data_IF_806877717279
#
_entry.id   IF_806877717279
#
_cell.length_a   1.000
_cell.length_b   1.000
_cell.length_c   1.000
_cell.angle_alpha   90.00
_cell.angle_beta   90.00
_cell.angle_gamma   90.00
#
_symmetry.space_group_name_H-M   'P 1'
#
loop_
_entity.id
_entity.type
_entity.pdbx_description
1 polymer ?
#
# COMPACT_ATOMS: atom_id res chain seq x y z
N UNK A 1 -36.65 -44.45 24.50
CA UNK A 1 -37.43 -43.40 25.52
C UNK A 1 -36.38 -42.71 25.98
N UNK A 2 -35.17 -41.58 25.54
CA UNK A 2 -34.19 -41.18 25.15
C UNK A 2 -34.54 -39.78 26.32
N UNK A 3 -33.38 -39.64 27.22
CA UNK A 3 -32.86 -38.38 27.57
C UNK A 3 -32.92 -36.87 26.93
N UNK A 4 -34.32 -36.90 26.50
CA UNK A 4 -34.52 -35.36 26.06
C UNK A 4 -35.46 -34.20 27.34
N UNK A 5 -36.32 -35.08 28.14
CA UNK A 5 -37.01 -34.74 29.42
C UNK A 5 -36.85 -34.50 30.58
N UNK A 6 -35.57 -33.77 30.45
CA UNK A 6 -35.01 -33.32 32.30
C UNK A 6 -34.48 -32.17 32.05
N UNK A 7 -34.63 -31.04 31.11
CA UNK A 7 -34.49 -29.80 30.57
C UNK A 7 -35.39 -28.49 31.06
N UNK A 8 -36.75 -29.23 32.01
CA UNK A 8 -37.27 -28.14 32.39
C UNK A 8 -37.55 -27.79 33.86
N UNK A 9 -37.39 -27.02 34.60
CA UNK A 9 -37.02 -26.41 35.77
C UNK A 9 -35.84 -26.37 36.31
N UNK A 10 -34.99 -25.62 35.68
CA UNK A 10 -33.73 -24.66 36.47
C UNK A 10 -33.75 -22.77 36.05
N UNK A 11 -35.18 -22.35 35.65
CA UNK A 11 -35.40 -20.73 35.95
C UNK A 11 -35.23 -19.97 37.36
N UNK A 12 -34.11 -20.27 37.95
CA UNK A 12 -33.76 -19.42 38.84
C UNK A 12 -32.37 -18.55 38.68
N UNK A 13 -32.19 -17.37 38.60
CA UNK A 13 -31.14 -16.75 38.96
C UNK A 13 -30.94 -16.32 39.88
N UNK A 14 -30.34 -17.20 41.28
CA UNK A 14 -29.78 -16.99 42.06
C UNK A 14 -28.40 -17.35 41.82
N UNK A 15 -28.05 -16.76 41.48
CA UNK A 15 -26.47 -16.70 41.59
C UNK A 15 -26.02 -16.15 43.16
N UNK A 16 -26.28 -16.89 44.18
CA UNK A 16 -26.47 -16.66 45.40
C UNK A 16 -24.47 -17.41 45.89
N UNK A 17 -23.57 -16.66 45.03
CA UNK A 17 -22.36 -16.82 45.34
C UNK A 17 -21.83 -15.29 45.75
N UNK A 18 -20.41 -15.73 46.49
CA UNK A 18 -19.94 -14.74 47.07
C UNK A 18 -19.26 -13.86 46.02
N UNK A 19 -18.84 -12.84 46.59
CA UNK A 19 -18.83 -12.15 45.53
C UNK A 19 -16.86 -12.38 44.90
N UNK A 20 -16.82 -12.49 43.85
CA UNK A 20 -15.72 -12.93 43.10
C UNK A 20 -14.49 -12.28 43.43
N UNK A 21 -13.26 -12.02 43.77
CA UNK A 21 -12.35 -11.04 44.48
C UNK A 21 -11.92 -10.58 43.50
N UNK A 22 -11.90 -8.94 43.50
CA UNK A 22 -11.33 -7.96 42.74
C UNK A 22 -10.17 -8.18 42.23
N UNK A 23 -9.70 -7.74 41.29
CA UNK A 23 -7.94 -8.03 41.33
C UNK A 23 -7.40 -9.43 40.45
N UNK A 24 -6.10 -9.68 41.99
CA UNK A 24 -5.64 -10.93 41.85
C UNK A 24 -6.05 -12.19 41.63
N UNK A 25 -7.45 -12.06 42.60
CA UNK A 25 -8.22 -13.24 42.65
C UNK A 25 -9.30 -13.28 41.40
N UNK A 26 -9.66 -12.33 40.72
CA UNK A 26 -9.88 -13.04 39.33
C UNK A 26 -9.39 -13.51 38.54
N UNK A 27 -7.94 -13.91 38.85
CA UNK A 27 -7.10 -14.24 37.38
C UNK A 27 -6.45 -15.45 38.20
N UNK A 28 -6.04 -15.94 39.56
CA UNK A 28 -5.53 -16.87 40.14
C UNK A 28 -5.91 -18.25 39.52
N UNK A 29 -6.47 -18.95 38.60
CA UNK A 29 -6.38 -19.79 37.61
C UNK A 29 -5.31 -19.31 37.31
N UNK A 30 -4.69 -18.36 36.69
CA UNK A 30 -3.82 -18.57 35.73
C UNK A 30 -2.19 -19.08 36.89
N UNK A 31 -2.33 -18.56 37.83
CA UNK A 31 -1.17 -19.43 38.81
C UNK A 31 -1.36 -20.40 38.71
N UNK A 32 -2.64 -21.14 38.84
CA UNK A 32 -2.98 -22.43 39.17
C UNK A 32 -2.58 -23.35 37.78
N UNK A 33 -2.79 -22.76 36.86
CA UNK A 33 -1.95 -23.63 35.32
C UNK A 33 -1.14 -23.01 35.19
N UNK A 34 0.18 -22.52 35.90
CA UNK A 34 1.10 -22.65 35.51
C UNK A 34 1.54 -21.53 34.14
N UNK A 35 0.81 -20.57 34.02
CA UNK A 35 1.02 -19.58 32.99
C UNK A 35 1.49 -18.46 33.45
N UNK A 36 1.67 -18.08 34.34
CA UNK A 36 2.36 -17.22 35.35
C UNK A 36 2.19 -17.41 36.52
N UNK A 37 3.53 -16.64 37.12
CA UNK A 37 3.85 -17.47 38.80
C UNK A 37 3.02 -16.28 39.55
N UNK A 38 2.36 -16.92 40.71
CA UNK A 38 1.97 -16.09 41.93
C UNK A 38 2.10 -14.72 42.09
N UNK A 39 3.63 -14.70 42.35
CA UNK A 39 4.41 -13.62 42.59
C UNK A 39 4.84 -12.60 41.46
N UNK A 40 4.89 -12.94 40.29
CA UNK A 40 4.61 -11.96 39.35
C UNK A 40 2.88 -11.60 38.58
N UNK A 41 2.09 -12.45 39.03
CA UNK A 41 0.24 -11.88 39.15
C UNK A 41 0.41 -10.85 40.02
N UNK A 42 0.59 -10.75 41.19
CA UNK A 42 0.76 -9.56 42.34
C UNK A 42 1.53 -8.34 41.61
N UNK A 43 2.58 -8.80 41.15
CA UNK A 43 3.69 -7.55 40.60
C UNK A 43 3.25 -6.88 39.41
N UNK A 44 1.85 -7.76 39.16
CA UNK A 44 1.08 -7.17 37.49
C UNK A 44 -0.08 -6.35 38.31
N UNK A 45 -0.28 -6.48 39.11
CA UNK A 45 -1.93 -5.95 39.65
C UNK A 45 -1.21 -4.35 40.45
N UNK A 46 0.23 -4.82 40.95
CA UNK A 46 0.46 -3.57 41.88
C UNK A 46 0.70 -2.27 40.64
N UNK A 47 1.66 -3.12 39.69
CA UNK A 47 1.89 -2.44 38.30
C UNK A 47 0.27 -1.52 37.67
N UNK A 48 -1.13 -2.16 37.73
CA UNK A 48 -1.82 -2.14 37.08
C UNK A 48 -2.31 -0.69 38.07
N UNK A 49 -2.39 -1.02 39.52
CA UNK A 49 -3.37 -0.24 40.73
C UNK A 49 -1.90 1.30 40.32
N UNK A 50 -0.65 1.43 40.13
CA UNK A 50 0.05 2.55 39.91
C UNK A 50 -0.18 3.39 38.70
N UNK A 51 -0.54 2.69 37.46
CA UNK A 51 -0.69 3.21 36.23
C UNK A 51 -2.31 3.84 36.25
N UNK A 52 -2.71 3.06 36.48
CA UNK A 52 -4.24 3.34 36.53
C UNK A 52 -5.31 2.53 35.53
N UNK A 53 -4.71 1.29 35.17
CA UNK A 53 -4.77 0.74 33.95
C UNK A 53 -5.44 -0.82 34.54
N UNK A 54 -5.95 -1.47 32.98
CA UNK A 54 -6.76 -3.11 34.04
C UNK A 54 -5.79 -3.99 33.91
N UNK A 55 -5.81 -4.64 35.31
CA UNK A 55 -5.27 -5.82 34.95
C UNK A 55 -4.84 -6.66 34.07
N UNK A 56 -5.87 -6.92 33.28
CA UNK A 56 -5.95 -7.63 31.98
C UNK A 56 -5.20 -7.26 31.31
N UNK A 57 -4.71 -5.56 30.65
CA UNK A 57 -4.09 -4.65 29.91
C UNK A 57 -2.67 -5.39 30.54
N UNK A 58 -2.47 -4.95 31.43
CA UNK A 58 -1.13 -5.90 31.93
C UNK A 58 -0.29 -6.98 32.21
N UNK A 59 -1.13 -7.50 32.13
CA UNK A 59 -0.91 -9.16 31.53
C UNK A 59 -0.67 -9.41 29.83
N UNK A 60 -1.29 -8.94 29.81
CA UNK A 60 -1.54 -9.25 28.01
C UNK A 60 -0.11 -8.28 27.52
N UNK A 61 0.39 -7.18 27.91
CA UNK A 61 1.39 -6.22 27.47
C UNK A 61 2.63 -6.87 27.59
N UNK A 62 2.60 -6.75 29.01
CA UNK A 62 3.65 -6.69 29.77
C UNK A 62 4.20 -8.02 30.17
N UNK A 63 3.31 -8.91 30.50
CA UNK A 63 3.53 -10.53 31.01
C UNK A 63 2.86 -11.39 29.57
N UNK A 64 3.32 -10.78 28.67
CA UNK A 64 2.82 -11.86 27.34
C UNK A 64 1.37 -12.83 27.66
N UNK A 65 0.73 -12.70 28.42
CA UNK A 65 -0.25 -14.12 28.87
C UNK A 65 -0.88 -13.79 27.78
N UNK A 66 -1.48 -15.03 26.90
CA UNK A 66 -2.52 -14.82 25.63
C UNK A 66 -3.54 -15.41 26.46
N UNK A 67 -4.61 -14.05 25.68
CA UNK A 67 -6.19 -13.56 25.47
C UNK A 67 -6.92 -14.95 25.65
N UNK A 68 -6.91 -15.84 24.96
CA UNK A 68 -7.40 -17.14 25.22
C UNK A 68 -7.41 -17.57 26.47
N UNK A 69 -6.31 -17.56 27.45
CA UNK A 69 -6.10 -18.09 28.77
C UNK A 69 -6.83 -17.05 29.67
N UNK A 70 -6.93 -15.39 29.45
CA UNK A 70 -7.27 -15.28 30.47
C UNK A 70 -9.03 -15.23 30.19
N UNK A 71 -9.72 -15.23 29.09
CA UNK A 71 -10.92 -15.37 29.02
C UNK A 71 -11.67 -17.21 29.52
N UNK A 72 -10.92 -17.77 29.26
CA UNK A 72 -11.07 -19.26 30.15
C UNK A 72 -10.67 -19.14 30.95
N UNK A 73 -9.89 -18.62 31.86
CA UNK A 73 -9.73 -18.19 33.52
C UNK A 73 -11.18 -17.37 33.99
N UNK A 74 -11.68 -16.52 33.33
CA UNK A 74 -13.26 -15.76 33.33
C UNK A 74 -13.87 -16.93 33.40
N UNK A 75 -14.09 -17.64 32.34
CA UNK A 75 -15.14 -18.69 31.92
C UNK A 75 -15.60 -19.42 33.36
N UNK A 76 -14.25 -19.88 33.76
CA UNK A 76 -14.21 -20.62 34.54
C UNK A 76 -14.73 -20.08 35.96
N UNK A 77 -14.12 -18.90 36.11
CA UNK A 77 -14.57 -18.43 37.64
C UNK A 77 -15.70 -17.91 37.74
N UNK A 78 -16.75 -17.73 36.30
CA UNK A 78 -17.73 -16.68 36.54
C UNK A 78 -18.61 -17.85 35.88
N UNK A 79 -18.79 -19.22 35.38
CA UNK A 79 -19.22 -20.29 35.06
C UNK A 79 -20.24 -20.17 33.70
N UNK A 80 -19.55 -19.42 33.00
CA UNK A 80 -20.64 -19.09 31.91
C UNK A 80 -19.48 -18.62 30.78
N UNK A 81 -20.10 -19.16 29.12
CA UNK A 81 -19.10 -18.95 28.17
C UNK A 81 -18.65 -17.59 27.76
N UNK A 82 -17.55 -17.91 27.01
CA UNK A 82 -16.62 -16.60 26.86
C UNK A 82 -16.71 -16.55 25.13
N UNK A 83 -16.47 -14.93 25.03
CA UNK A 83 -16.63 -14.27 23.66
C UNK A 83 -15.33 -13.33 23.40
N UNK A 84 -15.06 -13.48 21.98
CA UNK A 84 -14.04 -13.01 21.77
C UNK A 84 -14.44 -11.90 20.67
N UNK A 85 -14.18 -10.66 20.58
CA UNK A 85 -13.98 -9.60 19.47
C UNK A 85 -13.77 -10.21 18.42
N UNK A 86 -15.24 -10.24 17.75
CA UNK A 86 -14.88 -10.59 16.20
C UNK A 86 -15.70 -9.50 14.97
N UNK A 87 -14.43 -9.16 14.32
CA UNK A 87 -15.31 -7.86 12.95
C UNK A 87 -16.21 -8.88 12.01
N UNK A 88 -16.66 -10.33 12.19
CA UNK A 88 -17.34 -10.64 10.97
C UNK A 88 -18.76 -11.00 11.28
N UNK A 89 -18.56 -10.90 13.07
CA UNK A 89 -20.57 -11.46 14.07
C UNK A 89 -21.33 -10.31 13.10
N UNK A 90 -22.78 -10.84 12.40
CA UNK A 90 -23.61 -10.28 12.00
C UNK A 90 -24.38 -9.30 12.86
N UNK A 91 -23.87 -8.15 13.40
CA UNK A 91 -24.91 -8.00 14.60
C UNK A 91 -26.22 -7.18 13.99
N UNK A 92 -27.22 -7.58 14.57
CA UNK A 92 -28.41 -7.06 13.77
C UNK A 92 -28.59 -5.63 14.56
N UNK A 93 -28.87 -4.34 12.97
CA UNK A 93 -29.56 -3.75 13.56
C UNK A 93 -30.48 -2.90 14.86
N UNK A 94 -31.43 -3.78 14.80
CA UNK A 94 -32.47 -3.60 15.96
C UNK A 94 -31.78 -3.92 17.38
N UNK A 95 -30.57 -4.77 17.42
CA UNK A 95 -30.07 -4.31 18.78
C UNK A 95 -29.20 -3.24 18.80
N UNK A 96 -28.79 -2.56 17.89
CA UNK A 96 -27.75 -1.72 17.96
C UNK A 96 -28.67 -0.10 18.27
N UNK A 97 -29.88 -0.20 17.45
CA UNK A 97 -30.69 0.87 17.13
C UNK A 97 -31.27 1.76 19.11
N UNK A 98 -30.52 2.72 19.24
CA UNK A 98 -30.82 3.50 20.53
C UNK A 98 -29.92 3.36 21.40
N UNK A 99 -28.84 2.67 21.54
CA UNK A 99 -27.88 2.12 22.18
C UNK A 99 -26.85 3.08 22.57
N UNK A 100 -26.95 4.20 23.15
CA UNK A 100 -25.59 5.45 23.28
C UNK A 100 -24.36 4.35 24.21
N UNK A 101 -22.85 4.66 23.27
CA UNK A 101 -21.64 4.23 23.16
C UNK A 101 -20.96 4.80 24.72
N UNK A 102 -21.23 5.56 24.74
CA UNK A 102 -20.63 6.58 25.91
C UNK A 102 -20.55 5.78 27.02
N UNK A 103 -22.39 5.60 27.15
CA UNK A 103 -23.12 4.63 28.33
C UNK A 103 -22.59 2.97 28.37
N UNK A 104 -22.44 2.64 27.24
CA UNK A 104 -22.02 1.00 27.16
C UNK A 104 -20.24 1.02 27.62
N UNK A 105 -19.58 2.10 26.97
CA UNK A 105 -17.98 2.15 27.28
C UNK A 105 -18.16 2.15 29.21
N UNK A 106 -19.01 2.76 30.08
CA UNK A 106 -19.40 2.56 31.63
C UNK A 106 -19.73 1.79 32.12
N UNK A 107 -20.75 1.26 31.34
CA UNK A 107 -21.69 -0.37 31.98
C UNK A 107 -21.02 -1.35 31.59
N UNK A 108 -19.83 -1.51 30.27
CA UNK A 108 -19.24 -2.76 30.24
C UNK A 108 -19.85 -3.92 29.38
N UNK A 109 -20.34 -3.77 28.74
CA UNK A 109 -21.36 -4.86 28.19
C UNK A 109 -22.20 -4.28 26.29
N UNK A 110 -22.15 -5.17 26.06
CA UNK A 110 -22.57 -5.04 24.63
C UNK A 110 -23.44 -6.26 23.92
N UNK A 111 -24.41 -6.08 22.97
CA UNK A 111 -24.99 -7.15 22.12
C UNK A 111 -25.01 -7.70 21.26
N UNK A 112 -24.45 -9.16 20.91
CA UNK A 112 -23.83 -9.77 19.95
C UNK A 112 -24.84 -10.20 18.98
N UNK A 113 -25.81 -11.21 19.48
CA UNK A 113 -26.47 -11.68 19.00
C UNK A 113 -28.02 -12.53 19.53
N UNK A 114 -29.18 -12.42 18.17
CA UNK A 114 -30.62 -11.98 18.82
C UNK A 114 -31.30 -13.23 17.49
N UNK A 115 -30.93 -14.81 18.20
CA UNK A 115 -31.95 -15.47 17.49
C UNK A 115 -33.45 -16.04 18.20
N UNK A 116 -34.14 -15.31 17.50
CA UNK A 116 -35.48 -14.99 17.65
C UNK A 116 -35.50 -14.67 18.76
N UNK A 117 -35.91 -15.42 20.20
CA UNK A 117 -36.14 -15.09 21.22
C UNK A 117 -35.41 -14.85 22.18
N UNK A 118 -34.00 -15.44 21.86
CA UNK A 118 -32.70 -15.26 22.63
C UNK A 118 -32.00 -13.95 22.07
N UNK A 119 -31.37 -13.57 23.10
CA UNK A 119 -30.22 -12.44 22.98
C UNK A 119 -29.04 -13.08 23.62
N UNK A 120 -27.75 -12.86 22.96
CA UNK A 120 -26.09 -12.98 23.59
C UNK A 120 -25.53 -11.63 24.01
N UNK A 121 -25.56 -11.68 24.89
CA UNK A 121 -24.83 -10.47 25.36
C UNK A 121 -23.11 -10.49 25.63
N UNK A 122 -22.35 -9.90 25.21
CA UNK A 122 -21.03 -9.61 25.55
C UNK A 122 -20.87 -8.71 26.89
N UNK A 123 -20.25 -9.60 28.17
CA UNK A 123 -20.33 -8.66 29.57
C UNK A 123 -18.66 -8.59 30.18
N UNK A 124 -18.23 -7.77 30.66
CA UNK A 124 -17.31 -7.85 31.29
C UNK A 124 -17.20 -8.75 33.19
N UNK A 125 -18.09 -7.95 33.64
CA UNK A 125 -18.31 -8.76 35.24
C UNK A 125 -20.09 -9.25 35.12
N UNK A 126 -20.54 -10.65 34.70
CA UNK A 126 -21.55 -11.14 34.85
C UNK A 126 -22.47 -10.87 36.31
N UNK A 127 -21.39 -10.57 37.40
CA UNK A 127 -22.06 -10.78 38.88
C UNK A 127 -22.60 -9.40 39.08
N UNK A 128 -22.98 -8.01 38.35
CA UNK A 128 -22.81 -7.01 38.33
C UNK A 128 -24.44 -6.78 38.56
N UNK A 129 -24.93 -6.64 38.95
CA UNK A 129 -26.82 -6.43 39.14
C UNK A 129 -27.18 -5.77 38.64
N UNK A 130 -26.29 -4.61 38.31
CA UNK A 130 -26.91 -2.94 37.76
C UNK A 130 -26.89 -3.21 36.44
N UNK A 131 -25.35 -3.90 35.40
CA UNK A 131 -25.23 -3.63 34.29
C UNK A 131 -26.70 -5.17 34.04
N UNK A 132 -26.90 -6.09 34.54
CA UNK A 132 -27.56 -7.28 34.21
C UNK A 132 -29.38 -5.89 34.02
N UNK A 133 -29.68 -5.64 35.36
CA UNK A 133 -30.83 -4.65 35.08
C UNK A 133 -31.09 -3.65 33.78
N UNK A 134 -30.15 -2.91 33.75
CA UNK A 134 -29.84 -2.32 32.17
C UNK A 134 -30.12 -3.13 30.94
N UNK A 135 -29.29 -4.21 30.74
CA UNK A 135 -29.61 -5.04 30.06
C UNK A 135 -31.28 -5.59 29.21
N UNK A 136 -31.71 -5.53 30.50
CA UNK A 136 -33.31 -6.34 30.36
C UNK A 136 -33.62 -4.80 29.83
N UNK A 137 -33.70 -3.61 30.66
CA UNK A 137 -34.33 -2.62 29.99
C UNK A 137 -34.31 -2.00 28.62
N UNK A 138 -32.49 -2.00 28.16
CA UNK A 138 -32.58 -1.95 26.74
C UNK A 138 -32.90 -2.94 25.51
N UNK A 139 -32.21 -4.35 25.97
CA UNK A 139 -33.05 -5.99 24.79
C UNK A 139 -34.44 -6.24 25.54
N UNK A 140 -34.87 -5.72 24.69
CA UNK A 140 -36.56 -7.02 24.76
C UNK A 140 -36.31 -7.61 24.52
N UNK A 141 -35.89 -8.98 25.23
CA UNK A 141 -35.68 -10.73 24.88
C UNK A 141 -36.50 -11.20 25.89
N UNK A 142 -36.75 -12.62 25.58
CA UNK A 142 -37.62 -13.36 26.53
C UNK A 142 -36.61 -14.42 27.27
N UNK A 143 -35.34 -14.93 26.62
CA UNK A 143 -34.55 -15.41 26.92
C UNK A 143 -33.33 -14.64 26.96
N UNK A 144 -31.94 -14.42 27.66
CA UNK A 144 -30.51 -14.04 28.12
C UNK A 144 -29.45 -14.87 28.26
N UNK A 145 -28.64 -14.99 27.19
CA UNK A 145 -27.15 -16.22 27.42
C UNK A 145 -26.04 -14.95 27.26
N UNK A 146 -25.61 -15.06 28.30
CA UNK A 146 -24.85 -14.00 29.04
C UNK A 146 -22.93 -14.92 28.53
N UNK A 147 -22.50 -14.10 28.16
CA UNK A 147 -21.10 -14.23 27.17
C UNK A 147 -20.14 -13.76 28.22
N UNK A 148 -18.71 -13.79 28.76
CA UNK A 148 -17.77 -12.93 29.30
C UNK A 148 -17.24 -12.89 28.21
N UNK A 149 -16.70 -11.48 28.37
CA UNK A 149 -15.64 -10.43 27.18
C UNK A 149 -14.89 -10.27 28.05
N UNK A 150 -13.50 -9.63 27.66
CA UNK A 150 -12.43 -8.73 28.15
C UNK A 150 -13.15 -7.46 28.06
N UNK A 151 -12.45 -6.04 28.44
CA UNK A 151 -12.82 -5.33 28.35
C UNK A 151 -12.42 -4.45 27.74
N UNK A 152 -11.37 -4.44 26.49
CA UNK A 152 -10.89 -4.44 25.21
C UNK A 152 -11.88 -4.80 24.27
N UNK A 153 -12.55 -6.21 24.72
CA UNK A 153 -13.28 -6.52 23.34
C UNK A 153 -14.48 -5.69 23.58
N UNK A 154 -14.89 -5.45 24.54
CA UNK A 154 -16.58 -5.13 24.68
C UNK A 154 -15.94 -3.09 24.07
N UNK A 155 -14.97 -2.92 24.20
CA UNK A 155 -14.47 -1.17 24.10
C UNK A 155 -14.64 -1.37 22.25
N UNK A 156 -14.00 -2.50 21.82
CA UNK A 156 -13.82 -3.07 20.43
C UNK A 156 -15.45 -2.94 19.61
N UNK A 157 -16.37 -3.63 19.72
CA UNK A 157 -17.58 -3.87 19.43
C UNK A 157 -17.83 -2.56 19.88
N UNK A 158 -18.02 -1.68 20.64
CA UNK A 158 -18.74 0.13 20.67
C UNK A 158 -18.14 0.26 19.45
N UNK A 159 -17.05 0.40 19.74
CA UNK A 159 -15.86 1.38 18.61
C UNK A 159 -16.69 1.22 17.08
N UNK A 160 -16.60 -0.53 16.90
CA UNK A 160 -16.56 -1.07 14.79
C UNK A 160 -18.58 -0.63 14.91
N UNK A 161 -18.95 -1.19 16.02
CA UNK A 161 -20.63 -1.39 15.87
C UNK A 161 -21.53 0.11 16.23
N UNK A 162 -20.71 0.95 16.87
CA UNK A 162 -22.04 2.19 17.51
C UNK A 162 -20.86 3.46 17.28
N UNK A 163 -19.57 3.30 17.17
CA UNK A 163 -18.87 4.60 17.12
C UNK A 163 -18.45 5.01 15.99
N UNK A 164 -19.22 4.89 14.63
CA UNK A 164 -18.54 5.48 13.09
C UNK A 164 -19.14 6.12 12.61
N UNK A 165 -18.97 7.07 12.20
CA UNK A 165 -18.52 7.66 10.73
C UNK A 165 -18.31 6.74 9.51
N UNK A 166 -18.94 6.96 8.24
CA UNK A 166 -18.44 5.85 7.47
C UNK A 166 -17.41 5.42 6.68
N UNK A 167 -16.22 6.09 7.82
CA UNK A 167 -15.10 6.20 7.30
C UNK A 167 -13.86 4.78 7.86
N UNK A 168 -14.35 4.45 9.78
CA UNK A 168 -13.84 3.53 10.34
C UNK A 168 -14.36 2.29 10.32
N UNK A 169 -15.40 1.67 9.59
CA UNK A 169 -15.41 0.14 9.51
C UNK A 169 -14.55 -0.71 9.17
N UNK A 170 -14.18 -1.54 9.50
CA UNK A 170 -13.28 -2.55 8.94
C UNK A 170 -13.47 -3.08 7.65
N UNK A 171 -14.84 -2.65 7.27
CA UNK A 171 -15.67 -3.59 5.87
C UNK A 171 -15.14 -2.33 5.04
N UNK A 172 -15.01 -0.67 5.06
CA UNK A 172 -14.77 -0.16 4.71
C UNK A 172 -12.97 0.17 4.47
N UNK A 173 -12.19 -0.25 5.27
CA UNK A 173 -10.96 -0.51 5.27
C UNK A 173 -10.76 -1.59 4.22
N UNK A 174 -11.63 -2.78 3.90
CA UNK A 174 -11.25 -3.61 3.47
C UNK A 174 -11.20 -2.95 1.89
N UNK A 175 -12.34 -2.63 1.36
CA UNK A 175 -13.20 -2.26 0.10
C UNK A 175 -11.77 -1.12 -0.15
N UNK A 176 -11.74 -0.06 0.44
CA UNK A 176 -10.42 1.12 0.75
C UNK A 176 -8.81 0.14 0.49
N UNK A 177 -8.60 -0.92 0.86
CA UNK A 177 -7.40 -1.75 0.59
C UNK A 177 -7.15 -2.31 -0.59
N UNK A 178 -8.59 -2.70 -0.71
CA UNK A 178 -8.85 -3.46 -2.88
C UNK A 178 -8.53 -2.85 -3.54
N UNK A 179 -9.35 -1.28 -3.28
CA UNK A 179 -9.45 -0.52 -4.05
C UNK A 179 -7.93 -0.07 -4.51
N UNK A 180 -7.07 0.36 -3.33
CA UNK A 180 -5.82 0.67 -3.19
C UNK A 180 -4.89 0.09 -4.21
N UNK A 181 -5.57 -1.32 -4.03
CA UNK A 181 -4.81 -2.59 -4.37
C UNK A 181 -4.60 -2.61 -6.40
N UNK A 182 -6.20 -2.76 -6.49
CA UNK A 182 -6.19 -2.24 -7.74
C UNK A 182 -5.77 -1.40 -8.63
N UNK A 183 -5.86 -0.17 -7.82
CA UNK A 183 -5.61 1.23 -8.26
C UNK A 183 -3.58 0.66 -8.40
N UNK A 184 -2.62 0.64 -7.89
CA UNK A 184 -1.54 -0.11 -7.42
C UNK A 184 -1.02 -1.07 -8.75
N UNK A 185 -2.10 -1.72 -9.24
CA UNK A 185 -2.05 -2.76 -10.12
C UNK A 185 -1.69 -2.29 -11.51
N UNK A 186 -3.07 -0.75 -11.45
CA UNK A 186 -3.43 -0.19 -12.77
C UNK A 186 -1.77 0.75 -13.28
N UNK A 187 -1.54 1.19 -12.35
CA UNK A 187 -0.30 2.37 -12.02
C UNK A 187 0.72 1.34 -12.68
N UNK A 188 1.00 -0.17 -12.06
CA UNK A 188 2.48 -0.41 -12.18
C UNK A 188 2.03 -1.27 -14.12
N UNK A 189 0.83 -1.64 -14.57
CA UNK A 189 0.48 -1.71 -16.14
C UNK A 189 0.75 -0.46 -17.00
N UNK A 190 0.21 0.33 -16.09
CA UNK A 190 0.73 2.10 -17.13
C UNK A 190 1.97 2.04 -17.31
N UNK A 191 2.85 2.19 -16.19
CA UNK A 191 4.16 1.98 -16.31
C UNK A 191 5.22 1.13 -17.33
N UNK A 192 4.71 -0.17 -17.12
CA UNK A 192 5.37 -1.42 -18.08
C UNK A 192 4.83 -0.60 -19.34
N UNK A 193 3.87 -0.09 -19.85
CA UNK A 193 2.67 0.45 -21.44
C UNK A 193 4.33 1.46 -21.71
N UNK A 194 4.72 2.34 -20.42
CA UNK A 194 5.16 3.61 -20.85
C UNK A 194 6.94 2.90 -20.95
N UNK A 195 7.24 1.78 -20.84
CA UNK A 195 8.38 1.43 -21.14
C UNK A 195 8.58 0.83 -22.25
N UNK A 196 7.37 0.21 -22.48
CA UNK A 196 7.37 -0.53 -23.72
C UNK A 196 7.58 0.46 -24.88
N UNK A 197 6.79 1.51 -24.81
CA UNK A 197 6.89 2.69 -25.85
C UNK A 197 8.41 3.65 -25.87
N UNK A 198 8.93 3.78 -24.64
CA UNK A 198 10.38 4.12 -24.83
C UNK A 198 11.51 2.98 -25.51
N UNK A 199 11.45 1.70 -26.09
CA UNK A 199 11.87 0.49 -26.34
C UNK A 199 11.52 1.13 -27.46
N UNK A 200 10.13 1.48 -28.12
CA UNK A 200 9.89 1.45 -29.15
C UNK A 200 10.34 2.40 -29.92
N UNK A 201 10.43 3.79 -29.01
CA UNK A 201 11.33 5.24 -29.86
C UNK A 201 12.28 4.41 -29.64
N UNK A 202 13.39 4.15 -29.00
CA UNK A 202 15.13 3.20 -29.26
C UNK A 202 14.58 2.05 -30.71
N UNK A 203 13.56 1.66 -31.18
CA UNK A 203 13.97 1.11 -32.47
C UNK A 203 13.72 2.08 -33.53
N UNK A 204 12.98 3.18 -33.60
CA UNK A 204 12.31 3.75 -34.30
C UNK A 204 13.45 4.57 -34.55
N UNK A 205 14.81 4.89 -33.48
CA UNK A 205 16.09 6.00 -33.23
C UNK A 205 16.75 5.13 -34.09
N UNK A 206 16.93 3.62 -34.06
CA UNK A 206 18.20 2.68 -34.65
C UNK A 206 17.52 3.03 -36.64
N UNK A 207 16.55 2.70 -36.81
CA UNK A 207 15.85 2.54 -38.12
C UNK A 207 16.15 4.34 -38.64
N UNK A 208 16.18 5.17 -37.82
CA UNK A 208 16.50 7.21 -38.18
C UNK A 208 18.36 6.84 -38.53
N UNK A 209 18.91 5.92 -37.53
CA UNK A 209 20.52 5.88 -37.36
C UNK A 209 20.63 4.99 -38.82
N UNK A 210 20.16 4.35 -39.11
CA UNK A 210 20.33 3.45 -39.75
C UNK A 210 20.10 4.34 -41.55
N UNK A 211 18.97 5.04 -41.54
CA UNK A 211 18.72 5.51 -42.48
C UNK A 211 19.46 7.02 -42.85
N UNK A 212 20.00 7.68 -42.13
CA UNK A 212 20.77 8.96 -42.38
C UNK A 212 22.55 8.37 -42.55
N UNK A 213 23.05 7.19 -41.82
CA UNK A 213 23.89 6.56 -41.63
C UNK A 213 24.50 6.17 -43.55
N UNK A 214 23.21 5.75 -43.96
CA UNK A 214 23.26 5.47 -45.70
C UNK A 214 23.50 6.24 -46.22
N UNK A 215 22.50 7.43 -46.05
CA UNK A 215 22.10 8.42 -46.96
C UNK A 215 23.57 9.28 -46.70
N UNK A 216 24.44 9.22 -45.72
CA UNK A 216 25.67 10.17 -45.46
C UNK A 216 27.00 9.32 -46.22
N UNK A 217 26.66 7.32 -46.41
CA UNK A 217 27.67 6.97 -46.87
C UNK A 217 28.04 7.19 -48.19
N UNK A 218 26.55 7.73 -48.75
CA UNK A 218 25.78 7.27 -50.23
C UNK A 218 26.30 8.40 -51.24
N UNK A 219 26.21 9.51 -50.11
CA UNK A 219 26.98 11.22 -50.12
C UNK A 219 28.30 11.17 -50.54
N UNK A 220 29.02 10.57 -49.55
CA UNK A 220 30.76 10.36 -49.17
C UNK A 220 31.18 9.72 -50.38
N UNK A 221 30.66 8.27 -51.05
CA UNK A 221 31.20 7.62 -52.19
C UNK A 221 30.62 8.18 -53.36
N UNK A 222 29.19 9.02 -53.23
CA UNK A 222 29.53 9.86 -54.78
C UNK A 222 30.14 10.64 -54.79
N UNK A 223 30.79 11.48 -53.59
CA UNK A 223 31.91 12.84 -53.54
C UNK A 223 33.40 11.72 -54.11
N UNK A 224 33.44 10.80 -53.10
CA UNK A 224 34.72 10.27 -53.40
C UNK A 224 35.17 9.81 -55.13
N UNK A 225 34.10 9.43 -55.90
CA UNK A 225 34.31 8.83 -57.20
C UNK A 225 35.36 7.77 -57.34
N UNK A 226 35.90 6.99 -56.32
CA UNK A 226 36.93 5.97 -56.45
C UNK A 226 36.84 4.38 -57.21
N UNK A 227 35.74 4.54 -57.16
CA UNK A 227 35.00 2.91 -57.79
C UNK A 227 34.38 3.38 -59.19
N UNK A 228 34.44 2.28 -60.01
CA UNK A 228 34.00 2.36 -61.11
C UNK A 228 32.45 1.62 -61.11
N UNK A 229 31.61 1.98 -60.26
CA UNK A 229 30.55 1.55 -59.86
C UNK A 229 29.18 2.70 -61.00
N UNK A 230 28.55 2.07 -61.26
CA UNK A 230 27.42 3.17 -62.06
C UNK A 230 26.63 3.75 -61.36
N UNK A 231 26.68 5.05 -61.73
CA UNK A 231 26.09 6.09 -60.66
C UNK A 231 24.42 6.03 -60.12
N UNK A 232 23.98 4.86 -61.11
CA UNK A 232 22.17 5.11 -60.61
C UNK A 232 22.61 3.92 -59.41
N UNK A 233 23.68 3.02 -59.18
CA UNK A 233 23.49 2.47 -57.66
C UNK A 233 23.71 3.27 -56.27
N UNK A 234 24.10 4.74 -56.34
CA UNK A 234 24.62 5.95 -55.54
C UNK A 234 23.02 5.83 -54.90
N UNK A 235 22.60 6.44 -56.05
CA UNK A 235 20.73 6.85 -56.27
C UNK A 235 20.25 6.04 -55.70
N UNK A 236 20.30 4.62 -55.89
CA UNK A 236 19.73 3.40 -55.17
C UNK A 236 19.67 3.28 -53.40
N UNK A 237 20.81 3.32 -53.21
CA UNK A 237 20.91 3.14 -51.69
C UNK A 237 20.98 4.33 -51.45
N UNK A 238 20.71 5.99 -51.88
CA UNK A 238 20.27 6.98 -51.22
C UNK A 238 18.51 6.66 -50.57
N UNK A 239 17.95 6.40 -52.17
CA UNK A 239 16.73 6.32 -52.00
C UNK A 239 16.15 5.17 -50.83
N UNK A 240 17.17 3.88 -51.01
CA UNK A 240 16.79 3.04 -50.09
C UNK A 240 16.99 4.03 -47.99
N UNK A 241 17.94 4.72 -48.06
CA UNK A 241 18.01 5.34 -47.20
C UNK A 241 16.84 6.08 -46.83
N UNK A 242 16.66 7.05 -47.74
CA UNK A 242 15.28 7.37 -47.45
C UNK A 242 14.10 7.23 -46.88
N UNK A 243 13.98 6.35 -47.35
CA UNK A 243 12.30 5.28 -47.02
C UNK A 243 12.81 4.70 -45.33
N UNK A 244 13.89 4.31 -45.10
CA UNK A 244 14.30 3.88 -43.83
C UNK A 244 13.84 5.23 -42.88
N UNK A 245 14.66 6.53 -43.27
CA UNK A 245 14.39 7.65 -42.78
C UNK A 245 12.79 8.03 -42.12
N UNK A 246 12.27 7.91 -43.64
CA UNK A 246 10.81 8.46 -43.38
C UNK A 246 9.70 7.08 -42.51
N UNK A 247 10.17 5.68 -42.53
CA UNK A 247 9.56 4.77 -41.77
C UNK A 247 9.66 5.42 -40.33
N UNK A 248 11.11 5.46 -40.18
CA UNK A 248 11.67 5.94 -38.28
C UNK A 248 11.06 6.55 -38.24
N UNK A 249 10.76 8.04 -38.87
CA UNK A 249 10.14 9.36 -38.71
C UNK A 249 9.33 9.29 -38.56
N UNK A 250 7.75 8.82 -38.91
CA UNK A 250 6.39 8.05 -39.05
C UNK A 250 6.74 7.07 -37.76
N UNK A 251 7.35 6.58 -37.36
CA UNK A 251 6.81 5.60 -36.28
C UNK A 251 7.32 6.32 -35.05
N UNK A 252 8.58 6.87 -35.01
CA UNK A 252 8.98 8.08 -34.18
C UNK A 252 7.56 9.46 -33.81
N UNK A 253 7.63 10.03 -34.54
CA UNK A 253 6.18 11.03 -34.84
C UNK A 253 5.06 10.25 -34.24
N UNK A 254 4.71 9.39 -34.27
CA UNK A 254 3.38 8.34 -34.14
C UNK A 254 3.24 8.76 -32.67
N UNK A 255 4.66 7.80 -32.00
CA UNK A 255 4.96 7.67 -30.81
C UNK A 255 4.70 9.04 -29.78
N UNK A 256 5.46 10.31 -30.05
CA UNK A 256 5.50 11.79 -29.76
C UNK A 256 4.04 12.03 -30.00
N UNK A 257 3.45 12.17 -30.69
CA UNK A 257 2.29 12.35 -31.02
C UNK A 257 0.99 11.79 -29.76
N UNK A 258 1.19 10.23 -30.08
CA UNK A 258 0.42 9.94 -29.38
C UNK A 258 0.43 9.93 -27.39
N UNK A 259 1.56 10.49 -27.46
CA UNK A 259 1.92 11.08 -25.95
C UNK A 259 2.62 12.51 -25.84
N UNK A 260 2.11 13.50 -25.94
CA UNK A 260 2.53 14.64 -25.77
C UNK A 260 1.99 14.54 -24.75
N UNK A 261 1.05 13.78 -23.79
CA UNK A 261 0.85 14.04 -22.23
C UNK A 261 1.69 12.73 -21.83
N UNK A 262 2.97 13.51 -21.40
CA UNK A 262 3.74 12.55 -20.33
C UNK A 262 3.01 11.87 -19.52
N UNK A 263 3.89 10.55 -19.03
CA UNK A 263 2.88 10.65 -17.72
C UNK A 263 4.07 12.06 -16.83
N UNK A 264 3.20 12.66 -16.65
CA UNK A 264 3.40 14.37 -16.28
C UNK A 264 4.03 13.88 -14.80
N UNK A 265 4.62 15.34 -14.55
CA UNK A 265 4.65 15.76 -13.00
C UNK A 265 2.86 14.99 -12.42
N UNK A 266 2.15 15.48 -12.88
CA UNK A 266 0.85 14.72 -12.46
C UNK A 266 0.88 13.27 -12.67
N UNK A 267 1.37 12.23 -13.27
CA UNK A 267 1.48 10.97 -13.42
C UNK A 267 2.06 10.41 -12.02
N UNK A 268 3.17 11.30 -11.46
CA UNK A 268 4.22 10.63 -10.64
C UNK A 268 3.18 11.68 -9.13
N UNK A 269 2.74 12.81 -9.29
CA UNK A 269 1.94 13.48 -8.17
C UNK A 269 0.48 12.16 -8.09
N UNK A 270 -0.06 12.21 -9.43
CA UNK A 270 -1.45 10.88 -9.06
C UNK A 270 -1.06 9.47 -8.32
N UNK A 271 0.16 9.43 -8.55
CA UNK A 271 0.86 8.35 -7.86
C UNK A 271 1.03 8.47 -6.17
N UNK A 272 1.72 9.26 -6.35
CA UNK A 272 1.82 9.76 -5.01
C UNK A 272 1.05 10.48 -3.69
N UNK A 273 -0.30 10.93 -4.85
CA UNK A 273 -1.75 11.08 -3.66
C UNK A 273 -2.27 9.95 -3.59
N UNK A 274 -2.36 9.20 -4.43
CA UNK A 274 -2.60 7.47 -4.45
C UNK A 274 -2.23 6.90 -2.99
N UNK A 275 -1.02 6.82 -2.88
CA UNK A 275 -0.43 6.39 -1.75
C UNK A 275 0.00 6.97 -0.58
N UNK A 276 -0.28 8.37 -0.50
CA UNK A 276 -0.36 9.30 0.59
C UNK A 276 -1.88 9.12 1.46
N UNK A 277 -2.91 9.20 0.58
CA UNK A 277 -4.18 8.92 0.86
C UNK A 277 -4.11 7.63 1.64
N UNK A 278 -3.53 6.69 0.78
CA UNK A 278 -3.50 5.65 1.93
C UNK A 278 -2.26 5.53 2.97
N UNK A 279 -1.27 6.31 3.30
CA UNK A 279 -1.05 6.53 4.60
C UNK A 279 -1.33 7.00 5.06
N UNK A 280 -2.53 8.43 4.97
CA UNK A 280 -2.91 9.24 6.16
C UNK A 280 -4.53 8.20 6.55
N UNK A 281 -4.50 7.60 5.71
CA UNK A 281 -6.28 6.94 5.76
C UNK A 281 -6.36 5.65 6.26
N UNK A 282 -5.25 5.03 5.83
CA UNK A 282 -5.31 3.13 6.12
C UNK A 282 -4.04 3.06 6.74
N UNK A 283 -2.55 3.65 7.06
CA UNK A 283 -1.49 3.05 7.07
C UNK A 283 -0.98 4.23 8.55
N UNK A 284 -2.25 4.74 8.88
CA UNK A 284 -1.69 5.71 10.55
C UNK A 284 -0.34 5.70 10.87
N UNK A 285 0.92 6.68 10.46
CA UNK A 285 1.96 6.73 10.82
C UNK A 285 2.26 7.35 12.28
N UNK A 286 1.41 7.25 12.90
CA UNK A 286 1.72 7.82 14.55
C UNK A 286 2.70 6.81 14.92
N UNK A 287 4.04 7.19 15.72
CA UNK A 287 4.58 6.24 16.22
C UNK A 287 5.70 5.87 15.24
N UNK A 288 6.07 5.70 14.03
CA UNK A 288 7.75 4.90 13.57
C UNK A 288 8.82 5.32 14.05
N UNK A 289 8.93 6.32 14.64
CA UNK A 289 10.16 6.78 15.45
C UNK A 289 11.26 7.51 14.30
N UNK A 290 11.06 7.14 12.95
CA UNK A 290 12.19 7.63 12.15
C UNK A 290 11.66 9.05 11.79
N UNK A 291 12.62 9.94 12.03
CA UNK A 291 12.71 11.34 11.34
C UNK A 291 12.75 11.55 9.64
N UNK A 292 11.51 11.69 8.92
CA UNK A 292 11.49 11.46 7.78
C UNK A 292 12.20 13.05 7.50
N UNK A 293 13.44 12.98 6.56
CA UNK A 293 14.04 14.24 6.22
C UNK A 293 13.34 14.29 4.58
N UNK A 294 12.26 15.37 4.56
CA UNK A 294 11.50 15.64 3.13
C UNK A 294 12.51 16.29 2.04
N UNK A 295 12.87 15.30 1.29
CA UNK A 295 13.23 15.51 0.16
C UNK A 295 12.40 16.37 -0.66
N UNK A 296 13.09 17.25 -1.56
CA UNK A 296 12.29 18.70 -2.50
C UNK A 296 11.60 17.59 -3.68
N UNK A 297 11.85 16.37 -3.87
CA UNK A 297 10.91 15.74 -5.48
C UNK A 297 9.48 14.59 -4.02
N UNK A 298 8.17 14.84 -5.55
CA UNK A 298 7.30 14.07 -4.84
C UNK A 298 7.52 12.73 -4.82
N UNK A 299 8.21 12.26 -5.22
CA UNK A 299 8.34 10.89 -5.66
C UNK A 299 9.68 10.21 -4.50
N UNK A 300 10.55 11.63 -4.20
CA UNK A 300 11.55 10.88 -3.31
C UNK A 300 10.58 10.64 -1.35
N UNK A 301 10.23 11.74 -1.75
CA UNK A 301 9.38 11.75 -0.32
C UNK A 301 8.64 10.87 0.02
N UNK A 302 7.81 10.04 -1.30
CA UNK A 302 6.81 9.23 -0.96
C UNK A 302 8.27 7.66 -0.84
N UNK A 303 9.17 7.93 -1.41
CA UNK A 303 10.31 6.65 -1.15
C UNK A 303 10.63 7.14 0.45
N UNK A 304 10.73 8.05 0.99
CA UNK A 304 10.61 8.05 2.51
C UNK A 304 9.88 7.47 3.55
N UNK A 305 8.63 8.09 3.00
CA UNK A 305 7.51 7.66 3.68
C UNK A 305 6.97 6.08 3.59
N UNK A 306 7.59 5.52 2.66
CA UNK A 306 7.74 3.68 2.31
C UNK A 306 8.74 3.03 2.64
N UNK A 307 10.11 3.93 2.98
CA UNK A 307 11.41 2.88 3.28
C UNK A 307 11.34 2.30 4.69
N UNK A 308 11.75 1.21 4.78
CA UNK A 308 12.29 0.39 5.83
C UNK A 308 10.94 -0.24 6.88
N UNK A 309 9.50 0.15 5.72
CA UNK A 309 8.49 -0.70 6.80
C UNK A 309 8.23 -2.21 6.51
N UNK A 310 8.78 -3.17 7.15
CA UNK A 310 8.55 -4.43 7.58
C UNK A 310 8.46 -4.00 8.92
N UNK A 311 6.66 -3.79 9.37
CA UNK A 311 6.34 -3.46 10.74
C UNK A 311 5.75 -5.13 11.49
N UNK A 312 6.62 -5.84 11.93
CA UNK A 312 5.85 -7.39 13.10
C UNK A 312 5.19 -6.76 13.72
N UNK A 313 4.07 -6.68 13.74
CA UNK A 313 3.06 -6.52 14.88
C UNK A 313 1.93 -7.15 15.10
N UNK A 314 2.11 -7.52 15.94
CA UNK A 314 0.80 -8.82 17.00
C UNK A 314 -0.05 -7.84 17.02
N UNK A 315 -1.22 -7.92 16.11
CA UNK A 315 -2.84 -6.80 15.92
C UNK A 315 -3.00 -7.79 17.11
N UNK A 316 -3.72 -6.87 18.46
CA UNK A 316 -4.65 -7.01 18.97
C UNK A 316 -6.05 -6.65 19.00
N UNK A 317 -7.28 -7.04 18.23
CA UNK A 317 -7.52 -8.54 18.47
C UNK A 317 -7.37 -9.23 17.25
N UNK A 318 -6.82 -10.51 17.61
CA UNK A 318 -6.75 -12.20 16.41
C UNK A 318 -7.22 -11.77 14.91
N UNK A 319 -8.44 -10.72 15.08
CA UNK A 319 -9.31 -11.20 13.68
C UNK A 319 -8.85 -9.87 12.82
N UNK A 320 -8.03 -8.92 13.78
CA UNK A 320 -8.10 -7.87 12.61
C UNK A 320 -6.36 -8.15 12.67
N UNK A 321 -5.81 -9.51 12.69
CA UNK A 321 -4.71 -9.92 11.72
C UNK A 321 -4.85 -9.74 9.94
N UNK A 322 -6.11 -10.20 9.56
CA UNK A 322 -6.05 -10.62 8.42
C UNK A 322 -6.12 -8.95 7.62
N UNK A 323 -6.74 -7.85 8.64
CA UNK A 323 -6.73 -6.69 7.59
C UNK A 323 -5.15 -5.92 7.85
N UNK A 324 -4.42 -6.18 8.93
CA UNK A 324 -2.93 -5.91 9.26
C UNK A 324 -1.80 -6.36 8.36
N UNK A 325 -2.04 -7.78 8.24
CA UNK A 325 -1.38 -8.30 6.74
C UNK A 325 -1.38 -8.06 5.13
N UNK A 326 -3.04 -7.57 5.12
CA UNK A 326 -3.62 -6.95 3.72
C UNK A 326 -3.00 -5.57 3.34
N UNK A 327 -3.03 -4.73 4.92
CA UNK A 327 -2.07 -3.45 4.82
C UNK A 327 -0.55 -3.54 4.71
N UNK A 328 0.01 -4.41 5.24
CA UNK A 328 1.40 -4.97 5.07
C UNK A 328 1.57 -5.22 3.46
N UNK A 329 1.44 -6.12 2.85
CA UNK A 329 0.95 -6.74 1.61
C UNK A 329 0.66 -5.23 0.39
N UNK A 330 -0.07 -4.28 1.10
CA UNK A 330 -0.25 -3.32 0.45
C UNK A 330 0.82 -2.49 0.13
N UNK A 331 1.51 -1.92 1.45
CA UNK A 331 2.86 -1.18 2.03
C UNK A 331 3.98 -1.79 0.31
N UNK A 332 4.03 -3.31 0.91
CA UNK A 332 4.91 -3.59 -0.01
C UNK A 332 4.72 -3.51 -2.20
N UNK A 333 3.58 -3.25 -2.06
CA UNK A 333 2.70 -3.09 -3.26
C UNK A 333 3.21 -1.93 -3.95
N UNK A 334 3.44 -0.33 -2.87
CA UNK A 334 3.42 0.68 -3.17
C UNK A 334 4.93 1.04 -3.13
N UNK A 335 6.10 0.59 -2.33
CA UNK A 335 7.48 0.20 -2.60
C UNK A 335 7.70 -0.60 -3.75
N UNK A 336 7.35 -1.50 -4.66
CA UNK A 336 7.09 -1.61 -5.91
C UNK A 336 6.87 -1.21 -7.04
N UNK A 337 5.99 -0.18 -6.60
CA UNK A 337 5.30 1.14 -7.68
C UNK A 337 6.03 2.45 -7.17
N UNK A 338 6.77 2.60 -6.26
CA UNK A 338 7.87 3.26 -6.33
C UNK A 338 9.37 3.05 -7.04
N UNK A 339 9.35 1.79 -7.16
CA UNK A 339 10.48 1.34 -7.65
C UNK A 339 10.25 0.97 -9.07
N UNK A 340 9.30 0.66 -9.56
CA UNK A 340 8.65 0.31 -11.00
C UNK A 340 8.62 2.29 -11.79
N UNK A 341 8.42 3.47 -11.01
CA UNK A 341 8.60 4.62 -11.18
C UNK A 341 9.71 4.94 -11.23
N UNK A 342 10.95 5.17 -10.89
CA UNK A 342 12.17 4.64 -11.04
C UNK A 342 12.78 4.16 -11.95
N UNK A 343 12.14 3.02 -12.21
CA UNK A 343 12.45 2.51 -13.57
C UNK A 343 11.78 3.11 -14.56
N UNK A 344 11.02 3.50 -14.62
CA UNK A 344 11.30 4.58 -16.14
C UNK A 344 11.43 5.54 -16.21
N UNK A 345 11.67 6.00 -15.04
CA UNK A 345 12.72 7.78 -15.41
C UNK A 345 13.99 7.27 -15.53
N UNK A 346 14.54 6.49 -15.46
CA UNK A 346 15.78 5.34 -16.05
C UNK A 346 15.93 5.61 -17.16
N UNK A 347 14.38 4.25 -17.55
CA UNK A 347 14.48 3.81 -19.01
C UNK A 347 14.39 5.45 -19.88
N UNK A 348 13.57 6.14 -19.44
CA UNK A 348 13.66 8.13 -20.16
C UNK A 348 14.74 8.20 -20.17
N UNK A 349 15.58 8.71 -19.51
CA UNK A 349 16.90 9.04 -19.36
C UNK A 349 17.39 8.38 -20.55
N UNK A 350 18.02 7.13 -20.54
CA UNK A 350 18.39 6.04 -21.66
C UNK A 350 18.02 6.57 -22.87
N UNK A 351 16.91 6.56 -23.09
CA UNK A 351 16.19 7.16 -24.31
C UNK A 351 16.75 8.64 -24.82
N UNK A 352 16.54 9.47 -23.75
CA UNK A 352 17.21 10.81 -23.89
C UNK A 352 18.38 10.58 -24.54
N UNK A 353 19.80 10.13 -23.66
CA UNK A 353 20.85 10.00 -24.00
C UNK A 353 21.28 9.39 -24.87
N UNK A 354 20.52 8.24 -25.58
CA UNK A 354 20.56 7.74 -26.95
C UNK A 354 20.22 8.73 -27.96
N UNK A 355 19.06 9.49 -27.80
CA UNK A 355 18.78 10.71 -28.73
C UNK A 355 20.00 11.55 -28.86
N UNK A 356 21.07 12.37 -28.22
CA UNK A 356 21.93 12.96 -27.96
C UNK A 356 22.73 12.35 -28.13
N UNK A 357 23.45 10.95 -28.23
CA UNK A 357 24.02 10.39 -28.59
C UNK A 357 24.53 10.09 -30.14
N UNK A 358 23.15 9.68 -30.54
CA UNK A 358 23.01 10.08 -32.12
C UNK A 358 22.84 11.24 -32.99
N UNK A 359 22.63 12.09 -32.04
CA UNK A 359 22.90 13.70 -32.57
C UNK A 359 23.91 14.17 -33.16
N UNK A 360 24.93 13.65 -32.10
CA UNK A 360 25.98 14.57 -31.65
C UNK A 360 27.01 13.87 -33.01
N UNK A 361 26.67 12.52 -33.33
CA UNK A 361 27.45 11.81 -34.24
C UNK A 361 27.28 12.27 -35.41
N UNK A 362 25.66 12.85 -35.81
CA UNK A 362 25.12 13.32 -36.98
C UNK A 362 25.84 14.59 -37.54
N UNK A 363 25.82 15.23 -36.57
CA UNK A 363 26.54 16.69 -36.69
C UNK A 363 27.98 16.61 -36.65
N UNK A 364 28.97 15.44 -36.10
CA UNK A 364 30.04 15.80 -36.29
C UNK A 364 30.21 15.20 -38.04
N UNK A 365 29.42 14.03 -38.07
CA UNK A 365 29.94 13.23 -39.79
C UNK A 365 29.64 14.59 -40.66
N UNK A 366 28.29 15.33 -40.67
CA UNK A 366 28.01 16.49 -41.13
C UNK A 366 29.06 17.34 -41.61
N UNK A 367 29.54 17.60 -40.49
CA UNK A 367 30.72 18.73 -40.32
C UNK A 367 31.65 18.31 -40.92
N UNK A 368 32.19 17.37 -40.84
CA UNK A 368 33.54 16.27 -41.11
C UNK A 368 32.85 16.49 -42.99
N UNK A 369 32.04 16.05 -43.27
CA UNK A 369 32.09 16.13 -44.41
C UNK A 369 31.63 17.15 -45.87
N UNK A 370 31.62 18.27 -44.90
CA UNK A 370 31.54 19.60 -45.43
C UNK A 370 32.45 19.60 -45.62
N UNK A 371 33.82 19.75 -44.72
CA UNK A 371 34.51 20.26 -44.23
C UNK A 371 35.91 19.49 -45.25
N UNK A 372 35.60 18.47 -45.67
CA UNK A 372 36.45 17.47 -46.45
C UNK A 372 36.41 17.79 -47.84
N UNK A 373 35.24 17.63 -48.84
CA UNK A 373 34.74 17.49 -50.02
C UNK A 373 34.38 18.91 -50.36
N UNK A 374 34.64 20.49 -49.17
CA UNK A 374 33.78 21.79 -49.90
C UNK A 374 32.19 21.52 -49.93
N UNK A 375 32.10 23.08 -50.75
CA UNK A 375 30.59 23.18 -51.38
C UNK A 375 30.16 22.32 -52.57
N UNK A 376 29.09 21.59 -52.62
CA UNK A 376 28.54 21.07 -53.99
C UNK A 376 27.37 21.22 -53.84
N UNK A 377 26.51 20.90 -54.99
CA UNK A 377 24.79 20.50 -55.00
C UNK A 377 24.64 19.78 -53.81
N UNK A 378 25.40 18.65 -53.51
CA UNK A 378 25.55 17.51 -52.62
C UNK A 378 24.96 18.20 -51.02
N UNK A 379 25.32 19.54 -50.84
CA UNK A 379 25.74 19.87 -49.80
C UNK A 379 24.27 19.67 -48.77
N UNK A 380 23.46 19.69 -49.47
CA UNK A 380 21.46 19.68 -49.06
C UNK A 380 21.45 18.81 -48.19
N UNK A 381 22.34 17.36 -48.46
CA UNK A 381 21.89 16.60 -47.91
C UNK A 381 22.80 16.46 -46.72
N UNK A 382 23.87 16.69 -46.23
CA UNK A 382 24.37 17.24 -45.29
C UNK A 382 24.13 18.78 -44.54
N UNK A 383 23.65 19.19 -44.46
CA UNK A 383 22.81 20.00 -44.60
C UNK A 383 21.11 19.52 -43.99
N UNK A 384 20.78 18.77 -44.23
CA UNK A 384 19.77 17.47 -43.71
C UNK A 384 20.24 16.99 -42.32
N UNK A 385 21.34 16.33 -42.67
CA UNK A 385 21.68 15.90 -41.14
C UNK A 385 22.74 16.80 -40.67
N UNK A 386 22.60 17.98 -40.42
CA UNK A 386 22.80 18.80 -39.60
C UNK A 386 21.73 19.32 -38.86
N UNK A 387 20.43 19.36 -39.46
CA UNK A 387 19.10 19.60 -38.91
C UNK A 387 18.64 18.66 -38.17
N UNK A 388 18.67 17.29 -38.86
CA UNK A 388 18.48 16.69 -37.97
C UNK A 388 19.07 15.96 -36.78
N UNK A 389 20.72 16.47 -36.33
CA UNK A 389 21.59 15.95 -35.57
C UNK A 389 21.00 16.98 -34.62
N UNK A 390 20.94 18.58 -34.79
CA UNK A 390 20.44 19.34 -33.88
C UNK A 390 18.91 18.88 -33.29
N UNK A 391 18.14 18.79 -33.75
CA UNK A 391 16.60 18.02 -33.57
C UNK A 391 17.00 17.02 -32.93
N UNK A 392 17.67 15.80 -33.19
CA UNK A 392 17.66 14.73 -32.12
C UNK A 392 18.97 15.46 -30.13
N UNK A 393 19.46 16.28 -30.70
CA UNK A 393 20.42 16.56 -28.91
C UNK A 393 19.04 17.59 -28.78
N UNK A 394 18.25 18.18 -29.31
CA UNK A 394 17.07 18.98 -28.74
C UNK A 394 16.47 18.34 -28.03
N UNK A 395 15.78 17.57 -28.94
CA UNK A 395 14.65 16.27 -28.05
C UNK A 395 15.25 15.37 -27.07
N UNK A 396 16.76 14.56 -26.94
CA UNK A 396 17.17 13.70 -26.37
C UNK A 396 17.46 14.99 -24.92
N UNK A 397 17.71 15.94 -24.88
CA UNK A 397 18.10 16.95 -23.69
C UNK A 397 16.63 17.21 -23.09
N UNK A 398 15.28 17.04 -23.82
CA UNK A 398 14.22 17.53 -23.34
C UNK A 398 13.63 16.01 -22.57
N UNK A 399 13.85 14.64 -23.03
CA UNK A 399 13.63 13.87 -22.16
C UNK A 399 14.80 13.70 -21.20
N UNK A 400 15.91 13.85 -21.39
CA UNK A 400 16.62 13.81 -20.11
C UNK A 400 16.54 14.79 -18.99
N UNK A 401 16.41 16.29 -19.21
CA UNK A 401 16.83 17.16 -17.86
C UNK A 401 15.85 17.26 -17.02
N UNK A 402 14.58 16.41 -17.12
CA UNK A 402 13.48 16.14 -16.24
C UNK A 402 14.22 15.36 -15.15
N UNK A 403 14.56 13.97 -15.63
CA UNK A 403 15.32 13.00 -14.70
C UNK A 403 16.05 13.42 -13.88
N UNK A 404 17.10 14.49 -14.34
CA UNK A 404 18.23 14.99 -13.42
C UNK A 404 17.94 15.53 -12.11
N UNK A 405 16.53 16.11 -12.08
CA UNK A 405 15.83 16.89 -10.77
C UNK A 405 15.64 15.84 -10.20
N UNK A 406 15.30 14.31 -10.31
CA UNK A 406 14.69 13.23 -9.75
C UNK A 406 16.20 12.59 -8.95
N UNK A 407 17.24 12.48 -10.05
CA UNK A 407 18.09 11.73 -9.46
C UNK A 407 18.87 12.04 -8.49
N UNK A 408 19.03 13.51 -8.16
CA UNK A 408 19.16 14.14 -7.33
C UNK A 408 18.88 13.51 -5.79
N UNK A 409 17.67 13.21 -5.68
CA UNK A 409 17.19 12.86 -4.50
C UNK A 409 16.93 11.45 -4.11
N UNK A 410 17.11 10.81 -5.23
CA UNK A 410 17.61 9.08 -4.83
C UNK A 410 18.42 8.83 -3.87
N UNK A 411 18.29 8.08 -2.60
CA UNK A 411 18.78 8.11 -1.82
C UNK A 411 20.03 7.08 -1.92
N UNK A 412 21.07 7.18 -2.16
CA UNK A 412 21.98 6.81 -2.37
C UNK A 412 22.01 5.73 -1.18
N UNK A 413 22.27 3.97 -1.69
CA UNK A 413 22.42 3.38 -0.71
C UNK A 413 22.62 3.32 0.22
N UNK A 414 22.75 3.29 1.76
CA UNK A 414 23.68 3.35 2.55
C UNK A 414 24.51 2.00 2.19
N UNK A 415 25.85 2.51 2.27
CA UNK A 415 27.10 1.58 2.03
C UNK A 415 26.90 0.63 3.61
N UNK A 416 26.44 0.06 3.28
CA UNK A 416 26.84 -0.68 5.26
C UNK A 416 28.10 -0.62 5.31
N UNK A 417 28.29 -0.11 6.32
CA UNK A 417 29.67 0.65 6.77
C UNK A 417 30.12 -0.57 7.87
#
# INVERSE_FOLDING_TARGET
MTEYDRAENSSDISMDGDRPATGVGRYRLLADWGVIAEDKLREANDSAVARGLALETVLTRDYHVPRHALLKALSELYRCPYVEYDERLPIPPELISGLDGDRLSLSRWFPIIKDGDTAVIAVNDPCDRAVLSEIKEFIGAKKYEIRVALEDDIQWFIRDFLHTKPGYLIGTERTGLAFWRNTMAHWRTRLACYRNDLARARTNLAFLRWGLGTVALSDALMRAQKFHVPVYLYWGMMLTGFSLVIFGLFGYTKIRRARMSPPGQQTLVEVTSAVLNFLENYHFIENTGTVVHTKQTMLARLGDFLAGHCTILYPLPASRERTQLARERNVLAGQRTVAACYRTIYARARTGLAFIRTGVSFLGLALGLISYFGFSLLTIFDLMLIVGGVLFVVDGALWYLPVRKEQAETPRCPVPT
#
